data_IF_668576155569
#
_entry.id   IF_668576155569
#
_cell.length_a   1.000
_cell.length_b   1.000
_cell.length_c   1.000
_cell.angle_alpha   90.00
_cell.angle_beta   90.00
_cell.angle_gamma   90.00
#
_symmetry.space_group_name_H-M   'P 1'
#
loop_
_entity.id
_entity.type
_entity.pdbx_description
1 polymer ?
#
# COMPACT_ATOMS: atom_id res chain seq x y z
N UNK A 1 -16.06 44.00 -5.54
CA UNK A 1 -16.45 43.36 -4.48
C UNK A 1 -15.55 42.83 -3.13
N UNK A 2 -14.28 42.47 -3.81
CA UNK A 2 -12.86 42.35 -2.45
C UNK A 2 -12.39 43.62 -1.99
N UNK A 3 -12.31 44.98 -2.89
CA UNK A 3 -12.56 46.34 -2.36
C UNK A 3 -13.20 46.73 -1.16
N UNK A 4 -14.48 46.19 -1.19
CA UNK A 4 -15.56 46.87 -0.89
C UNK A 4 -15.58 45.82 0.59
N UNK A 5 -15.19 45.00 0.95
CA UNK A 5 -15.12 44.02 2.01
C UNK A 5 -14.31 44.63 2.76
N UNK A 6 -12.76 44.57 2.07
CA UNK A 6 -11.69 45.39 3.13
C UNK A 6 -11.60 46.70 3.58
N UNK A 7 -12.33 47.62 2.79
CA UNK A 7 -12.38 48.93 3.23
C UNK A 7 -13.61 48.77 4.64
N UNK A 8 -14.55 47.52 4.49
CA UNK A 8 -15.11 47.43 6.05
C UNK A 8 -15.19 47.02 6.95
N UNK A 9 -13.50 46.30 6.90
CA UNK A 9 -13.04 45.63 8.27
C UNK A 9 -13.49 44.19 8.11
N UNK A 10 -14.13 43.74 7.42
CA UNK A 10 -14.61 42.01 7.47
C UNK A 10 -13.80 41.62 6.96
N UNK A 11 -13.01 40.62 7.67
CA UNK A 11 -12.08 39.41 7.13
C UNK A 11 -13.13 38.50 6.35
N UNK A 12 -12.39 37.72 5.34
CA UNK A 12 -13.25 37.15 4.00
C UNK A 12 -13.80 35.96 4.74
N UNK A 13 -14.99 35.21 4.71
CA UNK A 13 -15.53 34.21 5.80
C UNK A 13 -14.41 32.96 5.40
N UNK A 14 -14.30 32.28 6.52
CA UNK A 14 -13.21 31.33 6.92
C UNK A 14 -13.57 29.96 5.42
N UNK A 15 -12.40 30.14 4.71
CA UNK A 15 -12.23 28.95 3.40
C UNK A 15 -13.44 28.52 2.99
N UNK A 16 -13.21 29.34 1.56
CA UNK A 16 -14.69 29.31 0.28
C UNK A 16 -14.26 27.66 -0.24
N UNK A 17 -13.28 26.99 0.32
CA UNK A 17 -12.97 25.52 -0.90
C UNK A 17 -12.51 24.72 0.36
N UNK A 18 -12.77 23.25 0.58
CA UNK A 18 -12.23 22.04 1.11
C UNK A 18 -10.86 22.12 0.57
N UNK A 19 -10.20 20.83 1.63
CA UNK A 19 -8.85 20.58 1.08
C UNK A 19 -8.76 20.24 -0.28
N UNK A 20 -7.18 20.08 -0.99
CA UNK A 20 -6.85 19.01 -1.58
C UNK A 20 -6.31 18.10 -1.62
N UNK A 21 -6.94 16.74 -2.60
CA UNK A 21 -6.53 15.86 -2.55
C UNK A 21 -5.81 15.12 -1.97
N UNK A 22 -4.59 16.31 -1.78
CA UNK A 22 -2.93 15.73 -0.94
C UNK A 22 -3.24 16.00 -0.01
N UNK A 23 -3.40 17.00 0.73
CA UNK A 23 -3.72 17.43 1.95
C UNK A 23 -4.71 16.41 2.47
N UNK A 24 -5.65 16.02 2.04
CA UNK A 24 -7.19 14.49 2.63
C UNK A 24 -6.34 14.06 2.93
N UNK A 25 -4.95 13.13 1.62
CA UNK A 25 -4.44 12.08 1.86
C UNK A 25 -3.47 11.84 2.57
N UNK A 26 -3.01 13.72 3.11
CA UNK A 26 -1.90 13.71 4.14
C UNK A 26 -2.47 13.44 5.99
N UNK A 27 -3.27 14.36 5.70
CA UNK A 27 -4.43 14.18 7.16
C UNK A 27 -5.01 12.77 7.26
N UNK A 28 -5.72 12.22 6.72
CA UNK A 28 -5.99 10.95 6.69
C UNK A 28 -5.31 9.51 6.71
N UNK A 29 -4.03 9.91 6.28
CA UNK A 29 -3.32 8.83 5.81
C UNK A 29 -2.92 7.88 7.26
N UNK A 30 -3.10 7.91 8.29
CA UNK A 30 -3.28 7.13 9.40
C UNK A 30 -4.75 5.92 9.39
N UNK A 31 -5.80 6.63 8.89
CA UNK A 31 -7.08 5.94 8.20
C UNK A 31 -6.92 5.17 7.25
N UNK A 32 -6.32 5.64 6.53
CA UNK A 32 -7.11 5.55 4.55
C UNK A 32 -5.90 3.84 4.67
N UNK A 33 -6.94 3.04 3.74
CA UNK A 33 -5.99 1.75 3.29
C UNK A 33 -6.39 1.95 1.81
N UNK A 34 -5.29 1.62 0.90
CA UNK A 34 -5.73 1.89 -0.40
C UNK A 34 -5.45 0.06 -1.27
N UNK A 35 -6.68 0.26 -2.35
CA UNK A 35 -6.17 -0.80 -3.10
C UNK A 35 -6.24 -0.63 -4.79
N UNK A 36 -5.41 -1.65 -4.85
CA UNK A 36 -5.63 -1.58 -6.32
C UNK A 36 -4.70 -3.14 -6.95
N UNK A 37 -5.44 -3.68 -8.45
CA UNK A 37 -4.78 -5.04 -8.89
C UNK A 37 -3.75 -4.86 -9.83
N UNK A 38 -2.63 -5.70 -9.60
CA UNK A 38 -1.43 -5.96 -10.86
C UNK A 38 -1.46 -7.12 -11.16
N UNK A 39 -0.71 -6.94 -12.51
CA UNK A 39 -0.95 -8.44 -13.39
C UNK A 39 0.54 -9.29 -13.16
N UNK A 40 1.16 -9.59 -13.17
CA UNK A 40 2.35 -10.94 -13.20
C UNK A 40 2.19 -11.65 -14.29
N UNK A 41 3.42 -11.50 -15.65
CA UNK A 41 3.20 -12.23 -16.65
C UNK A 41 4.16 -13.12 -16.31
N UNK A 42 3.93 -14.68 -16.56
CA UNK A 42 4.96 -16.23 -16.39
C UNK A 42 5.74 -16.29 -17.05
N UNK A 43 6.68 -16.87 -17.42
CA UNK A 43 7.88 -17.50 -18.08
C UNK A 43 6.80 -18.52 -19.29
N UNK A 44 6.04 -18.48 -18.92
CA UNK A 44 4.92 -19.70 -19.81
C UNK A 44 3.84 -18.43 -20.72
N UNK A 45 3.94 -17.30 -20.59
CA UNK A 45 3.12 -16.38 -21.10
C UNK A 45 2.06 -16.02 -20.81
N UNK A 46 1.66 -16.62 -19.47
CA UNK A 46 0.19 -16.68 -18.66
C UNK A 46 0.25 -15.51 -17.74
N UNK A 47 -0.78 -14.92 -17.78
CA UNK A 47 -1.60 -13.66 -16.53
C UNK A 47 -1.69 -14.10 -15.37
N UNK A 48 -1.45 -13.90 -14.56
CA UNK A 48 -1.32 -13.90 -13.38
C UNK A 48 -2.29 -12.57 -12.58
N UNK A 49 -3.14 -12.18 -11.35
CA UNK A 49 -3.83 -11.13 -11.25
C UNK A 49 -3.02 -11.46 -9.27
N UNK A 50 -2.60 -9.92 -8.81
CA UNK A 50 -2.67 -10.33 -7.20
C UNK A 50 -3.35 -8.21 -7.17
N UNK A 51 -4.30 -8.45 -5.79
CA UNK A 51 -4.71 -7.44 -5.32
C UNK A 51 -3.69 -7.05 -4.37
N UNK A 52 -3.09 -5.70 -4.53
CA UNK A 52 -2.32 -4.90 -3.18
C UNK A 52 -3.23 -3.82 -2.38
N UNK A 53 -3.08 -4.48 -0.94
CA UNK A 53 -3.74 -3.49 -0.43
C UNK A 53 -2.58 -2.34 0.58
N UNK A 54 -2.70 -1.15 0.32
CA UNK A 54 -1.22 -0.51 1.05
C UNK A 54 -2.18 0.58 2.55
N UNK A 55 -1.45 0.70 3.46
CA UNK A 55 -2.15 1.46 5.07
C UNK A 55 -1.17 2.88 4.08
N UNK A 56 -1.58 3.82 3.93
CA UNK A 56 -0.85 5.36 4.00
C UNK A 56 -0.03 5.53 4.85
N UNK A 57 -0.80 5.45 5.93
CA UNK A 57 0.32 5.96 7.11
C UNK A 57 1.89 4.84 7.36
N UNK A 58 1.60 3.99 7.51
CA UNK A 58 2.63 2.99 7.76
C UNK A 58 3.30 2.69 6.35
N UNK A 59 2.87 2.60 5.15
CA UNK A 59 3.64 2.40 3.88
C UNK A 59 3.67 1.03 3.49
N UNK A 60 2.32 0.36 4.81
CA UNK A 60 2.60 -1.11 4.76
C UNK A 60 1.87 -1.36 3.75
N UNK A 61 2.11 -2.72 2.60
CA UNK A 61 1.81 -3.19 1.79
C UNK A 61 1.32 -4.59 2.40
N UNK A 62 -0.11 -4.85 2.13
CA UNK A 62 -0.45 -6.87 2.01
C UNK A 62 -1.01 -7.24 0.66
N UNK A 63 -0.36 -7.74 0.32
CA UNK A 63 -0.79 -8.74 -1.52
C UNK A 63 -0.76 -9.86 -1.07
N UNK A 64 -1.93 -10.01 -1.19
CA UNK A 64 -3.03 -11.35 -0.97
C UNK A 64 -3.44 -12.22 -2.15
N UNK A 65 -3.32 -13.16 -2.21
CA UNK A 65 -3.58 -14.37 -3.26
C UNK A 65 -3.07 -14.05 -4.53
N UNK A 66 -2.77 -14.69 -5.83
CA UNK A 66 -2.64 -14.80 -6.58
C UNK A 66 -3.44 -15.52 -7.72
N UNK A 67 -3.68 -15.38 -8.65
CA UNK A 67 -4.08 -16.46 -9.68
C UNK A 67 -5.08 -15.80 -10.78
N UNK A 68 -4.98 -16.55 -11.72
CA UNK A 68 -5.34 -16.78 -13.03
C UNK A 68 -6.48 -16.03 -13.53
N UNK A 69 -7.59 -16.11 -12.81
CA UNK A 69 -9.04 -16.09 -12.61
C UNK A 69 -9.42 -14.45 -11.59
N UNK A 70 -9.21 -13.50 -12.05
CA UNK A 70 -9.97 -12.71 -10.75
C UNK A 70 -11.51 -11.95 -10.81
N UNK A 71 -12.25 -12.85 -10.56
CA UNK A 71 -13.50 -13.29 -10.19
C UNK A 71 -13.92 -12.24 -8.81
N UNK A 72 -15.42 -11.51 -8.90
CA UNK A 72 -15.57 -10.91 -7.76
C UNK A 72 -15.75 -11.23 -6.40
N UNK A 73 -15.95 -12.72 -7.05
CA UNK A 73 -16.07 -13.66 -5.64
C UNK A 73 -14.92 -13.84 -5.12
N UNK A 74 -13.83 -14.34 -5.80
CA UNK A 74 -12.69 -14.08 -5.42
C UNK A 74 -12.23 -13.34 -4.61
N UNK A 75 -12.51 -11.91 -5.71
CA UNK A 75 -12.15 -10.46 -4.72
C UNK A 75 -12.77 -10.50 -3.41
N UNK A 76 -13.91 -10.70 -3.23
CA UNK A 76 -14.37 -10.77 -2.13
C UNK A 76 -13.82 -11.80 -0.90
N UNK A 77 -13.10 -12.85 -1.27
CA UNK A 77 -12.53 -13.97 -0.20
C UNK A 77 -11.05 -12.80 -0.03
N UNK A 78 -10.56 -12.13 -1.14
CA UNK A 78 -9.08 -11.78 -0.37
C UNK A 78 -9.33 -10.69 0.58
N UNK A 79 -10.37 -9.68 -0.11
CA UNK A 79 -11.23 -8.61 1.22
C UNK A 79 -11.20 -9.12 2.43
N UNK A 80 -11.93 -10.76 2.62
CA UNK A 80 -12.61 -11.39 4.01
C UNK A 80 -10.98 -11.79 4.44
N UNK A 81 -10.02 -12.22 3.58
CA UNK A 81 -8.89 -12.47 3.97
C UNK A 81 -8.01 -11.71 4.97
N UNK A 82 -7.60 -10.39 4.10
CA UNK A 82 -7.01 -8.82 4.26
C UNK A 82 -7.97 -8.74 5.74
N UNK A 83 -9.05 -8.68 6.29
CA UNK A 83 -9.85 -7.90 6.92
C UNK A 83 -8.97 -8.50 8.22
N UNK A 84 -9.45 -10.04 8.10
CA UNK A 84 -8.99 -10.90 9.11
C UNK A 84 -7.56 -10.93 9.58
N UNK A 85 -6.58 -10.78 8.53
CA UNK A 85 -5.56 -10.62 9.02
C UNK A 85 -4.67 -9.31 9.71
N UNK A 86 -5.86 -8.07 9.14
CA UNK A 86 -5.29 -6.87 10.01
C UNK A 86 -6.01 -6.77 11.50
N UNK A 87 -6.51 -7.89 11.93
CA UNK A 87 -6.72 -7.84 13.63
C UNK A 87 -7.20 -6.23 13.88
N UNK A 88 -6.59 -6.05 15.11
CA UNK A 88 -6.48 -4.89 15.75
C UNK A 88 -6.48 -3.99 14.95
N UNK A 89 -5.33 -3.60 13.72
CA UNK A 89 -5.06 -2.79 13.04
C UNK A 89 -6.59 -2.11 12.22
N UNK A 90 -7.17 -3.02 11.94
CA UNK A 90 -8.42 -2.44 11.46
C UNK A 90 -9.43 -1.48 12.10
N UNK A 91 -9.28 -1.27 13.49
CA UNK A 91 -9.48 -0.67 14.28
C UNK A 91 -9.41 1.19 13.80
N UNK A 92 -8.24 1.20 13.54
CA UNK A 92 -7.04 2.59 12.86
C UNK A 92 -8.12 2.72 11.70
N UNK A 93 -8.21 2.07 10.85
CA UNK A 93 -8.50 2.47 9.69
C UNK A 93 -9.98 2.89 9.83
N UNK A 94 -10.28 3.72 8.40
CA UNK A 94 -11.71 4.32 8.42
C UNK A 94 -12.09 4.57 6.97
N UNK A 95 -11.51 4.50 5.44
CA UNK A 95 -11.38 4.90 4.47
C UNK A 95 -10.49 3.82 3.72
N UNK A 96 -11.16 2.93 2.99
CA UNK A 96 -10.88 2.38 1.96
C UNK A 96 -10.64 2.72 0.07
N UNK A 97 -10.01 3.54 -0.12
CA UNK A 97 -9.45 4.38 -1.10
C UNK A 97 -9.12 3.15 -2.15
N UNK A 98 -9.94 2.84 -3.46
CA UNK A 98 -10.19 2.48 -4.48
C UNK A 98 -10.45 2.50 -5.81
N UNK A 99 -9.69 1.68 -7.13
CA UNK A 99 -10.05 2.50 -8.60
C UNK A 99 -11.41 1.76 -8.94
N UNK A 100 -12.11 2.24 -10.02
CA UNK A 100 -13.23 1.71 -10.30
C UNK A 100 -13.40 0.01 -11.20
N UNK A 101 -12.41 -0.13 -11.00
CA UNK A 101 -11.89 -1.77 -11.99
C UNK A 101 -13.29 -2.88 -11.52
N UNK A 102 -13.93 -3.70 -12.45
CA UNK A 102 -15.04 -4.35 -12.38
C UNK A 102 -14.78 -5.49 -11.68
N UNK A 103 -13.71 -5.73 -10.98
CA UNK A 103 -13.38 -6.53 -9.90
C UNK A 103 -14.06 -6.33 -8.31
N UNK A 104 -13.63 -5.34 -8.03
CA UNK A 104 -14.48 -4.20 -7.27
C UNK A 104 -16.09 -4.74 -7.66
N UNK A 105 -17.22 -4.96 -6.44
CA UNK A 105 -18.23 -5.41 -6.65
C UNK A 105 -18.99 -4.78 -5.21
N UNK A 106 -19.90 -4.55 -5.37
CA UNK A 106 -21.01 -4.38 -4.21
C UNK A 106 -20.39 -5.06 -2.55
N UNK A 107 -20.74 -6.84 -3.00
CA UNK A 107 -20.29 -7.51 -2.09
C UNK A 107 -18.59 -7.36 -1.21
N UNK A 108 -17.78 -6.86 -2.50
CA UNK A 108 -16.12 -6.62 -1.72
C UNK A 108 -16.45 -5.12 -0.76
N UNK A 109 -17.30 -4.04 -1.02
CA UNK A 109 -17.11 -2.80 -0.38
C UNK A 109 -17.98 -3.34 0.77
N UNK A 110 -18.86 -4.20 0.63
CA UNK A 110 -19.55 -4.40 2.11
C UNK A 110 -18.61 -5.26 3.16
N UNK A 111 -17.78 -5.68 3.03
CA UNK A 111 -16.60 -6.41 3.39
C UNK A 111 -16.26 -5.58 4.64
N UNK A 112 -15.69 -4.49 3.87
CA UNK A 112 -14.97 -3.36 4.46
C UNK A 112 -15.91 -2.30 5.15
N UNK A 113 -17.29 -2.06 4.68
CA UNK A 113 -18.54 -1.41 5.20
C UNK A 113 -18.73 -2.14 6.53
N UNK A 114 -18.53 -3.66 6.53
CA UNK A 114 -19.03 -4.05 7.92
C UNK A 114 -18.40 -3.57 9.28
N UNK A 115 -16.86 -3.58 8.52
CA UNK A 115 -15.82 -3.02 9.92
C UNK A 115 -15.68 -1.09 9.59
N UNK A 116 -17.09 -0.92 9.14
CA UNK A 116 -17.17 0.66 9.80
C UNK A 116 -16.57 1.92 8.56
N UNK A 117 -15.88 0.90 7.55
CA UNK A 117 -14.99 1.56 6.64
C UNK A 117 -15.88 2.71 5.65
N UNK A 118 -15.24 3.94 5.67
CA UNK A 118 -16.02 4.61 4.40
C UNK A 118 -15.34 4.24 3.03
N UNK A 119 -16.15 3.92 1.69
CA UNK A 119 -15.48 3.75 0.41
C UNK A 119 -15.59 4.84 -0.18
N UNK A 120 -14.28 5.01 -0.62
CA UNK A 120 -13.92 6.28 -1.86
C UNK A 120 -13.22 5.50 -3.00
N UNK A 121 -14.56 6.23 -3.47
CA UNK A 121 -13.89 5.53 -5.41
C UNK A 121 -12.75 6.23 -6.12
N UNK A 122 -11.59 6.51 -6.70
CA UNK A 122 -11.00 7.37 -7.59
C UNK A 122 -11.65 8.11 -8.42
N UNK A 123 -12.15 9.05 -8.40
CA UNK A 123 -12.69 9.82 -9.66
C UNK A 123 -12.42 9.29 -11.34
N UNK A 124 -13.42 9.16 -12.29
CA UNK A 124 -12.85 8.82 -13.26
C UNK A 124 -11.80 9.64 -13.84
N UNK A 125 -10.90 9.03 -14.60
CA UNK A 125 -9.75 9.56 -15.20
C UNK A 125 -8.84 9.91 -14.03
N UNK A 126 -8.53 10.01 -12.47
CA UNK A 126 -7.72 10.35 -11.99
C UNK A 126 -6.78 9.22 -10.97
N UNK A 127 -5.76 8.89 -12.07
CA UNK A 127 -4.91 7.73 -11.61
C UNK A 127 -3.77 8.83 -10.52
N UNK A 128 -3.75 9.59 -9.78
CA UNK A 128 -2.79 10.41 -9.34
C UNK A 128 -3.81 10.12 -7.87
N UNK A 129 -5.36 9.62 -7.46
CA UNK A 129 -5.60 9.54 -6.58
C UNK A 129 -5.02 8.34 -5.78
N UNK A 130 -4.99 7.07 -6.73
CA UNK A 130 -4.31 6.23 -6.17
C UNK A 130 -2.85 5.84 -5.93
N UNK A 131 -1.72 7.26 -6.07
CA UNK A 131 -0.78 6.94 -6.50
C UNK A 131 0.06 6.48 -5.30
N UNK A 132 -0.30 6.72 -4.63
CA UNK A 132 0.32 5.61 -3.41
C UNK A 132 0.56 4.33 -3.60
N UNK A 133 -0.62 3.80 -3.51
CA UNK A 133 -0.34 1.94 -3.88
C UNK A 133 -0.01 1.74 -5.28
N UNK A 134 -0.10 2.58 -6.51
CA UNK A 134 0.05 2.26 -7.53
C UNK A 134 1.97 2.51 -7.43
N UNK A 135 2.49 3.30 -6.60
CA UNK A 135 4.20 3.71 -6.68
C UNK A 135 4.68 1.95 -5.83
N UNK A 136 3.64 1.68 -4.90
CA UNK A 136 4.06 0.20 -4.61
C UNK A 136 3.88 -0.80 -5.58
N UNK A 137 2.67 -1.02 -6.29
CA UNK A 137 2.91 -1.64 -7.46
C UNK A 137 3.99 -1.66 -8.30
N UNK A 138 4.39 -0.37 -9.01
CA UNK A 138 5.45 -0.10 -9.57
C UNK A 138 7.31 -0.48 -8.81
N UNK A 139 7.04 -0.81 -7.64
CA UNK A 139 8.22 -0.97 -6.94
C UNK A 139 8.09 -2.82 -6.92
N UNK A 140 7.21 -3.02 -6.34
CA UNK A 140 7.13 -4.87 -6.66
C UNK A 140 8.06 -5.47 -8.22
N UNK A 141 7.25 -4.49 -9.50
CA UNK A 141 7.35 -4.51 -10.58
C UNK A 141 8.95 -4.85 -10.65
N UNK A 142 9.93 -3.50 -10.83
CA UNK A 142 11.29 -2.78 -10.85
C UNK A 142 12.05 -3.94 -9.93
N UNK A 143 11.66 -4.07 -8.74
CA UNK A 143 12.58 -4.47 -8.40
C UNK A 143 12.93 -6.43 -7.88
N UNK A 144 11.87 -6.57 -8.38
CA UNK A 144 11.51 -8.15 -8.66
C UNK A 144 10.82 -8.61 -9.92
N UNK A 145 9.48 -8.37 -10.34
CA UNK A 145 8.64 -9.22 -11.39
C UNK A 145 9.40 -8.78 -12.48
N UNK A 146 10.59 -7.72 -12.89
CA UNK A 146 10.85 -7.57 -14.42
C UNK A 146 12.21 -8.35 -13.88
N UNK A 147 12.78 -8.78 -12.74
CA UNK A 147 13.72 -9.65 -12.90
C UNK A 147 13.60 -11.02 -12.35
N UNK A 148 12.43 -11.43 -12.49
CA UNK A 148 12.32 -13.41 -11.87
C UNK A 148 11.32 -13.65 -12.56
N UNK A 149 11.61 -14.66 -13.29
CA UNK A 149 10.69 -15.60 -14.29
C UNK A 149 9.77 -16.12 -13.15
N UNK A 150 8.75 -15.48 -13.13
CA UNK A 150 7.47 -16.75 -12.48
C UNK A 150 7.20 -17.87 -13.06
N UNK A 151 7.05 -18.49 -12.70
CA UNK A 151 6.76 -20.20 -13.23
C UNK A 151 5.13 -20.63 -13.62
N UNK A 152 4.63 -19.55 -11.95
CA UNK A 152 3.04 -20.17 -11.82
C UNK A 152 2.68 -19.29 -10.86
N UNK A 153 0.94 -19.63 -10.01
CA UNK A 153 0.67 -19.03 -9.19
C UNK A 153 1.22 -19.38 -7.51
N UNK A 154 1.45 -20.87 -7.13
CA UNK A 154 2.31 -21.05 -6.59
C UNK A 154 3.73 -20.35 -6.30
N UNK A 155 4.53 -20.58 -7.27
CA UNK A 155 5.44 -19.61 -6.89
C UNK A 155 5.84 -18.01 -7.18
N UNK A 156 4.70 -17.09 -8.05
CA UNK A 156 4.21 -16.16 -7.23
C UNK A 156 3.81 -15.59 -6.04
N UNK A 157 3.18 -16.34 -5.32
CA UNK A 157 2.53 -16.33 -4.16
C UNK A 157 3.76 -16.39 -2.96
N UNK A 158 4.88 -17.32 -3.40
CA UNK A 158 6.09 -17.21 -2.41
C UNK A 158 6.92 -16.23 -3.10
N UNK A 159 7.31 -15.82 -4.11
CA UNK A 159 8.03 -14.10 -4.33
C UNK A 159 7.67 -13.53 -4.24
N UNK A 160 6.17 -13.01 -3.83
CA UNK A 160 5.53 -11.88 -3.23
C UNK A 160 5.87 -11.77 -1.89
N UNK A 161 5.16 -13.21 -1.42
CA UNK A 161 5.67 -13.09 0.12
C UNK A 161 7.19 -12.79 0.96
N UNK A 162 8.18 -12.65 0.55
CA UNK A 162 9.33 -13.13 0.67
C UNK A 162 9.83 -11.17 0.41
N UNK A 163 8.68 -10.82 -0.36
CA UNK A 163 9.26 -9.35 -1.00
C UNK A 163 7.86 -8.22 -0.09
N UNK A 164 6.73 -9.12 0.29
CA UNK A 164 6.55 -8.11 1.12
C UNK A 164 6.88 -8.26 2.71
N UNK A 165 7.33 -9.45 3.10
CA UNK A 165 8.81 -9.20 4.67
C UNK A 165 9.40 -8.31 4.24
N UNK A 166 10.45 -8.43 3.64
CA UNK A 166 11.23 -7.82 2.99
C UNK A 166 10.85 -6.06 3.06
N UNK A 167 9.68 -5.46 2.64
CA UNK A 167 9.53 -4.22 2.34
C UNK A 167 8.66 -3.68 3.72
N UNK A 168 8.01 -4.74 4.80
CA UNK A 168 7.75 -4.65 5.52
C UNK A 168 8.49 -3.86 6.70
N UNK A 169 9.42 -5.20 6.97
CA UNK A 169 10.28 -5.03 7.78
C UNK A 169 12.12 -4.68 7.75
N UNK A 170 12.81 -4.50 6.52
CA UNK A 170 13.63 -3.96 6.25
C UNK A 170 14.05 -3.01 5.55
N UNK A 171 13.27 -2.96 4.70
CA UNK A 171 13.14 -1.87 3.63
C UNK A 171 12.85 -0.28 4.08
N UNK A 172 13.84 0.79 3.98
CA UNK A 172 13.55 2.10 4.14
C UNK A 172 13.22 2.52 3.90
N UNK A 173 12.25 3.47 4.45
CA UNK A 173 10.72 4.40 3.49
C UNK A 173 10.95 6.00 4.19
N UNK A 174 11.57 6.93 2.83
CA UNK A 174 11.38 8.41 3.38
C UNK A 174 10.56 9.04 3.90
N UNK A 175 9.54 8.84 3.44
CA UNK A 175 8.24 9.08 4.58
C UNK A 175 7.71 8.56 5.58
N UNK A 176 8.80 7.78 6.26
CA UNK A 176 8.59 7.58 7.69
C UNK A 176 9.93 7.72 8.42
N UNK A 177 11.11 8.29 7.62
CA UNK A 177 12.52 8.71 8.95
C UNK A 177 13.37 7.62 8.04
N UNK A 178 13.24 6.71 7.06
CA UNK A 178 14.07 5.43 6.70
C UNK A 178 13.41 4.45 7.55
N UNK A 179 12.17 4.19 8.52
CA UNK A 179 11.82 3.20 8.99
C UNK A 179 11.12 2.29 8.09
N UNK A 180 11.18 1.31 8.13
CA UNK A 180 10.39 0.46 7.32
C UNK A 180 9.09 -0.04 8.69
N UNK A 181 8.10 -0.16 7.48
CA UNK A 181 6.84 -0.48 8.02
C UNK A 181 6.21 -1.13 9.08
N UNK A 182 7.08 -2.08 10.01
CA UNK A 182 6.89 -2.62 10.97
C UNK A 182 7.93 -2.10 12.31
N UNK A 183 8.75 -1.33 11.90
CA UNK A 183 9.50 -0.66 13.09
C UNK A 183 8.43 1.22 12.87
N UNK A 184 8.59 0.92 14.66
CA UNK A 184 8.44 1.66 15.06
C UNK A 184 8.87 3.03 15.85
N UNK A 185 10.50 2.81 16.40
CA UNK A 185 10.98 3.62 16.76
C UNK A 185 12.76 2.83 16.02
N UNK A 186 12.99 4.57 15.98
CA UNK A 186 14.41 4.31 15.64
C UNK A 186 15.61 3.28 16.31
N UNK A 187 16.59 2.50 15.36
CA UNK A 187 17.18 1.84 16.16
C UNK A 187 18.20 2.51 16.65
N UNK A 188 18.64 2.30 18.19
CA UNK A 188 19.79 2.89 19.04
C UNK A 188 21.13 3.22 18.27
N UNK A 189 21.44 4.26 18.33
CA UNK A 189 22.80 4.91 17.67
C UNK A 189 23.91 3.56 17.64
N UNK A 190 24.57 3.01 16.58
CA UNK A 190 25.20 1.66 16.93
C UNK A 190 26.35 2.32 16.60
N UNK A 191 27.64 1.46 17.42
CA UNK A 191 28.91 1.62 17.35
C UNK A 191 29.44 0.80 15.80
N UNK A 192 29.34 1.67 14.69
CA UNK A 192 29.48 0.80 13.80
C UNK A 192 30.87 -0.05 13.55
N UNK A 193 32.20 0.07 14.57
CA UNK A 193 33.08 -0.50 14.84
C UNK A 193 33.23 -1.45 15.43
N UNK A 194 31.95 -1.53 16.33
CA UNK A 194 31.81 -2.57 17.94
C UNK A 194 31.06 -3.51 16.91
N UNK A 195 30.12 -3.43 16.09
CA UNK A 195 29.22 -3.95 15.44
C UNK A 195 29.50 -5.05 13.81
N UNK A 196 29.50 -6.55 13.79
CA UNK A 196 29.54 -6.72 12.63
C UNK A 196 28.19 -6.75 11.79
N UNK A 197 28.48 -6.44 10.24
CA UNK A 197 27.07 -6.19 9.67
C UNK A 197 27.26 -7.62 9.19
N UNK A 198 25.91 -7.91 8.95
CA UNK A 198 25.34 -9.38 8.52
C UNK A 198 24.69 -9.20 6.91
N UNK A 199 24.79 -9.64 5.94
CA UNK A 199 24.32 -9.53 4.68
C UNK A 199 23.24 -10.68 4.78
N UNK A 200 22.58 -10.52 4.29
CA UNK A 200 21.44 -11.76 3.68
C UNK A 200 21.30 -11.46 2.52
N UNK A 201 20.74 -12.53 1.75
CA UNK A 201 20.80 -12.24 0.40
C UNK A 201 19.39 -13.36 -0.22
N UNK A 202 17.79 -12.48 -0.45
CA UNK A 202 16.92 -12.93 -0.81
C UNK A 202 16.09 -13.15 -2.01
N UNK A 203 15.45 -14.32 -2.49
CA UNK A 203 15.09 -13.84 -3.98
C UNK A 203 16.29 -14.57 -4.63
N UNK A 204 16.99 -15.16 -4.78
CA UNK A 204 18.26 -15.33 -5.98
C UNK A 204 19.41 -14.56 -5.75
N UNK A 205 18.96 -13.55 -4.23
CA UNK A 205 20.28 -12.71 -4.68
C UNK A 205 20.15 -11.55 -4.84
N UNK A 206 18.94 -11.31 -5.51
CA UNK A 206 18.00 -10.01 -6.50
C UNK A 206 17.66 -8.84 -5.14
N UNK A 207 17.85 -9.34 -3.90
CA UNK A 207 17.78 -8.17 -2.73
C UNK A 207 18.32 -8.70 -1.63
N UNK A 208 19.33 -7.54 -0.94
CA UNK A 208 20.13 -7.62 -0.04
C UNK A 208 20.03 -7.41 1.17
N UNK A 209 19.47 -7.76 2.11
CA UNK A 209 19.44 -7.01 3.52
C UNK A 209 20.38 -7.19 4.41
N UNK A 210 20.28 -6.29 5.38
CA UNK A 210 21.83 -5.82 6.25
C UNK A 210 21.28 -5.56 7.82
N UNK A 211 21.63 -6.44 8.42
CA UNK A 211 21.74 -6.12 9.94
C UNK A 211 22.67 -6.09 10.86
N UNK A 212 23.05 -5.85 12.09
CA UNK A 212 24.43 -6.00 13.00
C UNK A 212 23.71 -7.56 13.84
N UNK A 213 25.08 -8.10 13.58
CA UNK A 213 25.00 -9.12 15.16
C UNK A 213 24.95 -8.70 16.46
N UNK A 214 23.81 -10.20 16.37
CA UNK A 214 23.58 -9.47 18.02
C UNK A 214 24.92 -10.00 19.03
#
# INVERSE_FOLDING_TARGET
MWQILHAAGIDPAPRRSGPTWREFLSAQAEGTIAADFFHIDTALGRRLYAPAFLEHGTRRPHITGVTTNPTRGRTVQQARNLTADLGMRMESLRFLLRDRDGKYGEPFDAVFKAEELNVINSAPRAPRMNAPCERVIGSIRREVLDHVLILGEAHAQQVLAVYQSHHNEHRPHQARTQLPPDAQNQPAATDTRAHRLLRTRILGGLISEYRYAA
#
